data_IF_912403609188
#
_entry.id   IF_912403609188
#
_cell.length_a   1.000
_cell.length_b   1.000
_cell.length_c   1.000
_cell.angle_alpha   90.00
_cell.angle_beta   90.00
_cell.angle_gamma   90.00
#
_symmetry.space_group_name_H-M   'P 1'
#
loop_
_entity.id
_entity.type
_entity.pdbx_description
1 polymer ?
#
# COMPACT_ATOMS: atom_id res chain seq x y z
N UNK A 1 -14.94 50.84 -2.00
CA UNK A 1 -14.27 49.80 -2.81
C UNK A 1 -13.99 48.35 -2.28
N UNK A 2 -14.48 47.18 -3.24
CA UNK A 2 -14.14 45.84 -2.43
C UNK A 2 -12.73 45.51 -2.00
N UNK A 3 -12.94 45.08 -0.96
CA UNK A 3 -10.96 44.51 -0.79
C UNK A 3 -11.33 43.00 -1.48
N UNK A 4 -10.15 43.08 -2.29
CA UNK A 4 -10.08 41.88 -2.70
C UNK A 4 -8.87 40.74 -1.66
N UNK A 5 -9.22 39.55 -1.41
CA UNK A 5 -8.30 39.03 -0.67
C UNK A 5 -8.02 38.18 -1.30
N UNK A 6 -7.07 37.53 -1.49
CA UNK A 6 -6.65 36.34 -1.82
C UNK A 6 -6.55 35.36 -0.61
N UNK A 7 -7.12 34.11 -1.01
CA UNK A 7 -6.74 33.14 -0.23
C UNK A 7 -6.04 32.12 -0.85
N UNK A 8 -4.48 32.04 0.02
CA UNK A 8 -3.61 30.88 -0.27
C UNK A 8 -3.61 29.59 0.29
N UNK A 9 -3.98 28.58 -0.62
CA UNK A 9 -4.12 27.11 -0.29
C UNK A 9 -3.00 26.58 -0.45
N UNK A 10 -2.72 26.03 1.12
CA UNK A 10 -1.13 25.95 0.64
C UNK A 10 -1.21 24.13 0.49
N UNK A 11 -0.65 23.08 0.05
CA UNK A 11 -0.44 22.03 -0.42
C UNK A 11 -0.76 21.27 0.39
N UNK A 12 -1.81 20.12 1.06
CA UNK A 12 -1.90 19.20 1.68
C UNK A 12 -0.19 18.14 1.76
N UNK A 13 0.77 18.39 2.26
CA UNK A 13 1.92 17.42 1.93
C UNK A 13 0.90 15.95 3.15
N UNK A 14 1.14 15.18 2.07
CA UNK A 14 0.87 13.61 2.92
C UNK A 14 2.44 13.21 3.53
N UNK A 15 3.00 13.16 4.73
CA UNK A 15 3.59 12.86 5.23
C UNK A 15 4.26 10.88 5.25
N UNK A 16 2.82 10.57 5.17
CA UNK A 16 2.33 8.86 5.15
C UNK A 16 2.76 8.07 3.40
N UNK A 17 2.42 8.74 2.77
CA UNK A 17 2.37 8.34 1.21
C UNK A 17 3.01 7.58 0.50
N UNK A 18 4.24 8.11 0.19
CA UNK A 18 5.11 7.88 0.05
C UNK A 18 5.91 6.81 0.03
N UNK A 19 6.33 6.87 1.37
CA UNK A 19 6.89 5.35 1.89
C UNK A 19 5.90 4.35 2.12
N UNK A 20 5.12 4.53 2.10
CA UNK A 20 3.64 3.09 1.89
C UNK A 20 3.24 3.07 0.51
N UNK A 21 3.62 4.09 -0.82
CA UNK A 21 3.07 3.95 -2.41
C UNK A 21 4.31 3.07 -2.44
N UNK A 22 6.17 2.79 -2.18
CA UNK A 22 7.27 2.29 -1.87
C UNK A 22 7.27 0.79 -1.70
N UNK A 23 6.93 0.70 -0.60
CA UNK A 23 6.52 -0.54 -0.06
C UNK A 23 5.49 -1.33 -0.79
N UNK A 24 4.79 -1.00 -1.08
CA UNK A 24 3.49 -1.69 -2.05
C UNK A 24 4.15 -1.98 -3.30
N UNK A 25 4.78 -0.87 -3.94
CA UNK A 25 5.76 -1.05 -4.97
C UNK A 25 6.31 -2.68 -4.99
N UNK A 26 7.52 -2.66 -3.65
CA UNK A 26 8.29 -3.34 -3.17
C UNK A 26 7.32 -4.94 -4.15
N UNK A 27 6.36 -4.96 -2.67
CA UNK A 27 5.33 -5.78 -2.76
C UNK A 27 5.19 -6.76 -3.74
N UNK A 28 4.56 -5.95 -4.90
CA UNK A 28 4.28 -5.96 -6.36
C UNK A 28 5.52 -6.92 -6.91
N UNK A 29 6.66 -5.83 -7.09
CA UNK A 29 7.74 -6.48 -7.79
C UNK A 29 8.65 -7.76 -7.08
N UNK A 30 7.94 -8.51 -5.55
CA UNK A 30 8.54 -9.49 -5.16
C UNK A 30 7.69 -10.38 -5.20
N UNK A 31 6.56 -10.11 -5.67
CA UNK A 31 5.05 -11.21 -6.46
C UNK A 31 5.14 -11.64 -7.64
N UNK A 32 5.32 -10.71 -8.27
CA UNK A 32 6.12 -11.23 -9.95
C UNK A 32 7.32 -11.63 -9.98
N UNK A 33 8.59 -11.21 -8.93
CA UNK A 33 9.52 -12.15 -9.19
C UNK A 33 8.75 -13.62 -8.56
N UNK A 34 8.58 -13.86 -7.71
CA UNK A 34 8.23 -15.07 -7.21
C UNK A 34 7.12 -16.10 -8.37
N UNK A 35 6.31 -15.23 -8.57
CA UNK A 35 5.74 -15.98 -9.67
C UNK A 35 5.91 -16.59 -11.26
N UNK A 36 7.38 -15.87 -11.14
CA UNK A 36 8.29 -15.81 -12.41
C UNK A 36 9.23 -17.49 -12.14
N UNK A 37 9.71 -17.12 -10.98
CA UNK A 37 10.69 -17.91 -10.70
C UNK A 37 9.93 -19.35 -10.58
N UNK A 38 8.70 -19.50 -9.90
CA UNK A 38 7.59 -20.81 -10.07
C UNK A 38 6.91 -20.63 -11.23
N UNK A 39 6.85 -20.07 -12.01
CA UNK A 39 6.77 -20.64 -13.64
C UNK A 39 7.86 -21.24 -14.41
N UNK A 40 9.20 -20.62 -14.25
CA UNK A 40 10.29 -21.31 -15.01
C UNK A 40 10.14 -22.58 -14.35
N UNK A 41 10.55 -22.60 -13.18
CA UNK A 41 11.11 -24.14 -12.44
C UNK A 41 10.03 -25.04 -12.63
N UNK A 42 8.50 -24.51 -12.98
CA UNK A 42 7.95 -25.95 -13.12
C UNK A 42 7.49 -26.30 -14.52
N UNK A 43 8.16 -24.98 -15.39
CA UNK A 43 8.43 -25.36 -16.99
C UNK A 43 9.51 -26.40 -17.11
N UNK A 44 10.64 -26.17 -16.54
CA UNK A 44 11.63 -26.58 -16.28
C UNK A 44 12.33 -28.04 -15.59
N UNK A 45 11.05 -28.48 -14.98
CA UNK A 45 11.42 -29.99 -13.94
C UNK A 45 11.45 -30.92 -14.65
N UNK A 46 12.73 -31.97 -15.31
CA UNK A 46 12.67 -32.96 -15.98
C UNK A 46 12.08 -34.28 -15.42
N UNK A 47 11.88 -34.00 -14.29
CA UNK A 47 11.28 -35.37 -13.01
C UNK A 47 9.55 -34.86 -13.51
N UNK A 48 8.78 -36.20 -13.61
CA UNK A 48 7.53 -36.06 -13.63
C UNK A 48 6.96 -35.33 -12.20
N UNK A 49 6.61 -34.06 -12.17
CA UNK A 49 5.99 -33.66 -10.76
C UNK A 49 4.63 -34.59 -10.29
N UNK A 50 3.95 -35.45 -10.91
CA UNK A 50 3.49 -36.34 -10.40
C UNK A 50 3.65 -37.73 -9.69
N UNK A 51 5.50 -37.49 -9.10
CA UNK A 51 5.94 -38.04 -8.13
C UNK A 51 5.98 -37.87 -6.77
N UNK A 52 5.78 -36.56 -6.21
CA UNK A 52 5.46 -35.84 -5.52
C UNK A 52 4.27 -35.63 -5.26
N UNK A 53 3.32 -36.33 -4.60
CA UNK A 53 1.89 -36.30 -4.87
C UNK A 53 1.31 -34.71 -3.90
N UNK A 54 1.78 -34.13 -3.02
CA UNK A 54 2.36 -33.25 -2.83
C UNK A 54 2.56 -31.70 -3.51
N UNK A 55 3.13 -31.54 -4.61
CA UNK A 55 3.52 -30.17 -5.15
C UNK A 55 2.39 -29.77 -6.37
N UNK A 56 1.81 -30.21 -6.78
CA UNK A 56 0.55 -30.06 -7.60
C UNK A 56 -0.22 -29.23 -6.84
N UNK A 57 -0.39 -29.29 -6.06
CA UNK A 57 -1.24 -29.08 -4.75
C UNK A 57 -0.75 -27.60 -3.81
N UNK A 58 0.15 -27.89 -3.63
CA UNK A 58 1.29 -26.77 -3.46
C UNK A 58 1.28 -25.18 -4.07
N UNK A 59 1.95 -25.90 -5.61
CA UNK A 59 2.34 -25.08 -6.39
C UNK A 59 0.71 -24.08 -6.94
N UNK A 60 -0.64 -24.87 -6.80
CA UNK A 60 -1.73 -24.50 -7.23
C UNK A 60 -2.73 -23.42 -5.44
N UNK A 61 -1.86 -23.85 -4.48
CA UNK A 61 -2.27 -23.06 -3.47
C UNK A 61 -1.36 -21.48 -3.68
N UNK A 62 -0.52 -22.00 -3.38
CA UNK A 62 0.63 -20.75 -3.57
C UNK A 62 0.16 -19.52 -5.04
N UNK A 63 0.42 -20.46 -5.90
CA UNK A 63 -0.19 -19.41 -7.06
C UNK A 63 -1.35 -18.54 -7.03
N UNK A 64 -2.38 -19.18 -6.98
CA UNK A 64 -3.90 -18.69 -6.08
C UNK A 64 -3.43 -17.71 -4.93
N UNK A 65 -2.77 -17.55 -3.71
CA UNK A 65 -2.22 -16.61 -2.63
C UNK A 65 -1.46 -15.19 -3.76
N UNK A 66 -0.77 -15.48 -4.69
CA UNK A 66 0.13 -14.85 -5.19
C UNK A 66 -0.85 -13.56 -6.07
N UNK A 67 -1.70 -14.37 -6.74
CA UNK A 67 -2.89 -14.02 -7.64
C UNK A 67 -3.73 -13.22 -6.91
N UNK A 68 -4.19 -13.68 -6.01
CA UNK A 68 -5.36 -12.97 -4.90
C UNK A 68 -4.46 -11.96 -3.90
N UNK A 69 -3.55 -11.59 -3.78
CA UNK A 69 -2.10 -10.60 -2.89
C UNK A 69 -2.54 -9.63 -4.31
N UNK A 70 -1.89 -9.80 -5.82
CA UNK A 70 -1.81 -9.04 -6.55
C UNK A 70 -2.99 -8.24 -6.88
N UNK A 71 -4.41 -8.78 -7.18
CA UNK A 71 -5.40 -8.44 -7.42
C UNK A 71 -5.68 -7.11 -6.10
N UNK A 72 -5.75 -7.82 -4.85
CA UNK A 72 -5.77 -7.09 -4.04
C UNK A 72 -5.20 -5.85 -3.79
N UNK A 73 -3.67 -5.89 -3.96
CA UNK A 73 -2.97 -4.60 -4.44
C UNK A 73 -3.32 -3.76 -5.27
N UNK A 74 -3.59 -4.57 -6.60
CA UNK A 74 -3.69 -3.80 -7.73
C UNK A 74 -5.33 -2.93 -7.79
N UNK A 75 -6.39 -3.16 -7.09
CA UNK A 75 -7.27 -2.33 -6.93
C UNK A 75 -7.10 -1.51 -5.75
N UNK A 76 -6.75 -1.37 -4.83
CA UNK A 76 -5.70 -0.85 -4.05
C UNK A 76 -4.87 0.16 -4.52
N UNK A 77 -4.39 0.15 -5.85
CA UNK A 77 -3.17 1.32 -6.26
C UNK A 77 -4.14 1.99 -7.18
N UNK A 78 -4.65 1.31 -8.03
CA UNK A 78 -6.12 2.27 -9.25
C UNK A 78 -6.77 3.09 -8.31
N UNK A 79 -7.61 2.48 -7.63
CA UNK A 79 -8.26 3.51 -6.31
C UNK A 79 -7.45 5.13 -5.67
N UNK A 80 -5.67 4.56 -5.15
CA UNK A 80 -5.20 5.91 -5.52
C UNK A 80 -4.58 6.54 -6.64
N UNK A 81 -4.81 5.49 -7.58
CA UNK A 81 -4.18 6.58 -8.36
C UNK A 81 -5.74 7.59 -9.09
N UNK A 82 -7.01 6.95 -8.85
CA UNK A 82 -8.15 8.01 -9.52
C UNK A 82 -8.27 9.37 -8.50
N UNK A 83 -8.06 8.91 -7.49
CA UNK A 83 -8.37 10.03 -6.61
C UNK A 83 -7.48 11.55 -6.63
N UNK A 84 -5.99 11.15 -7.17
CA UNK A 84 -5.26 12.00 -7.48
C UNK A 84 -5.69 12.72 -8.84
N UNK A 85 -6.30 12.52 -9.63
CA UNK A 85 -6.54 13.47 -11.12
C UNK A 85 -8.64 14.03 -10.42
N UNK A 86 -8.59 13.38 -9.47
CA UNK A 86 -10.35 14.66 -9.51
C UNK A 86 -10.24 15.78 -8.50
N UNK A 87 -10.03 16.78 -9.16
CA UNK A 87 -10.39 18.21 -8.27
C UNK A 87 -10.81 18.28 -6.87
N UNK A 88 -12.00 17.59 -7.14
CA UNK A 88 -12.85 17.75 -5.60
C UNK A 88 -12.83 16.31 -5.11
N UNK A 89 -11.95 16.07 -3.98
CA UNK A 89 -11.60 15.28 -2.61
C UNK A 89 -12.81 14.64 -2.46
N UNK A 90 -14.24 15.17 -1.98
CA UNK A 90 -15.17 14.84 -1.59
C UNK A 90 -15.82 13.72 -2.24
N UNK A 91 -15.85 14.44 -3.39
CA UNK A 91 -16.82 13.16 -4.68
C UNK A 91 -15.92 12.19 -5.07
N UNK A 92 -14.08 12.29 -5.35
CA UNK A 92 -13.95 11.15 -5.68
C UNK A 92 -13.49 9.88 -3.89
N UNK A 93 -13.81 10.32 -3.07
CA UNK A 93 -13.89 9.51 -1.89
C UNK A 93 -15.53 8.65 -1.53
N UNK A 94 -16.19 9.12 -2.44
CA UNK A 94 -17.33 8.34 -2.16
C UNK A 94 -17.76 7.10 -3.49
N UNK A 95 -16.63 6.82 -4.09
CA UNK A 95 -16.20 5.58 -5.07
C UNK A 95 -15.14 4.64 -4.65
N UNK A 96 -14.64 5.03 -3.10
CA UNK A 96 -13.81 4.57 -2.99
C UNK A 96 -13.87 2.98 -1.51
N UNK A 97 -13.87 2.13 -1.57
CA UNK A 97 -13.99 1.24 -0.93
C UNK A 97 -12.95 0.50 -0.80
N UNK A 98 -11.52 -0.13 -1.37
CA UNK A 98 -10.24 -1.28 -1.18
C UNK A 98 -9.38 -0.52 -0.57
N UNK A 99 -9.26 1.52 -0.81
CA UNK A 99 -8.54 2.93 -0.49
C UNK A 99 -8.68 3.24 1.35
N UNK A 100 -10.14 2.53 1.62
CA UNK A 100 -10.60 2.69 3.01
C UNK A 100 -9.73 2.38 4.00
N UNK A 101 -9.09 2.85 4.99
CA UNK A 101 -7.92 2.72 6.26
C UNK A 101 -8.28 1.40 6.59
N UNK A 102 -9.65 0.96 7.37
CA UNK A 102 -10.14 -0.18 8.10
C UNK A 102 -10.15 -1.09 6.73
N UNK A 103 -10.41 -1.38 5.42
CA UNK A 103 -10.86 -2.04 4.88
C UNK A 103 -9.13 -2.81 4.01
N UNK A 104 -8.71 -1.27 3.77
CA UNK A 104 -7.27 -1.86 3.65
C UNK A 104 -6.35 -2.16 4.54
N UNK A 105 -6.75 -2.39 6.05
CA UNK A 105 -5.71 -2.78 6.80
C UNK A 105 -6.22 -4.72 7.56
N UNK A 106 -7.30 -4.52 7.11
CA UNK A 106 -8.42 -5.60 7.00
C UNK A 106 -8.13 -6.98 6.36
N UNK A 107 -8.10 -6.30 4.79
CA UNK A 107 -7.73 -7.45 4.13
C UNK A 107 -5.96 -8.05 3.83
N UNK A 108 -5.46 -6.29 4.22
CA UNK A 108 -3.98 -6.93 4.59
C UNK A 108 -3.56 -7.99 5.38
N UNK A 109 -4.42 -7.89 6.93
CA UNK A 109 -4.16 -8.47 7.85
C UNK A 109 -4.77 -10.33 7.75
N UNK A 110 -5.61 -10.50 7.02
CA UNK A 110 -6.14 -11.55 6.14
C UNK A 110 -5.38 -11.83 5.10
N UNK A 111 -4.37 -11.36 4.64
CA UNK A 111 -3.61 -11.57 3.04
C UNK A 111 -2.23 -12.49 4.09
N UNK A 112 -1.65 -11.20 5.10
CA UNK A 112 -0.54 -11.88 5.75
C UNK A 112 -0.61 -13.06 6.25
N UNK A 113 -2.12 -13.07 7.29
CA UNK A 113 -2.40 -14.52 7.40
C UNK A 113 -2.39 -15.68 6.92
N UNK A 114 -2.93 -15.73 5.66
CA UNK A 114 -2.57 -16.41 4.34
C UNK A 114 -1.38 -16.97 4.59
N UNK A 115 -0.67 -16.40 3.89
CA UNK A 115 0.68 -15.94 3.70
C UNK A 115 1.67 -16.99 5.00
N UNK A 116 1.14 -16.76 6.31
CA UNK A 116 2.03 -17.27 7.43
C UNK A 116 1.29 -18.73 7.75
N UNK A 117 -0.40 -19.01 6.84
CA UNK A 117 -1.14 -19.96 7.07
C UNK A 117 -0.25 -21.06 6.32
N UNK A 118 -0.05 -20.92 4.86
CA UNK A 118 0.69 -21.16 3.96
C UNK A 118 2.26 -21.80 3.54
N UNK A 119 2.75 -21.28 4.86
CA UNK A 119 4.21 -21.57 4.72
C UNK A 119 4.64 -22.66 4.42
N UNK A 120 3.96 -23.50 4.82
CA UNK A 120 4.11 -25.49 4.82
C UNK A 120 4.02 -25.96 3.58
N UNK A 121 2.79 -25.07 2.73
CA UNK A 121 3.16 -25.90 1.89
C UNK A 121 4.25 -25.13 0.77
N UNK A 122 4.87 -23.85 0.92
CA UNK A 122 6.11 -23.26 0.24
C UNK A 122 7.48 -23.73 0.92
N UNK A 123 7.53 -24.56 1.88
CA UNK A 123 8.37 -25.43 1.87
C UNK A 123 8.32 -26.43 1.25
N UNK A 124 7.56 -27.32 1.17
CA UNK A 124 7.46 -28.71 -0.10
C UNK A 124 8.18 -27.89 -1.36
N UNK A 125 7.46 -26.71 -1.66
CA UNK A 125 7.92 -26.29 -3.14
C UNK A 125 9.58 -26.02 -3.11
N UNK A 126 10.12 -25.63 -1.91
CA UNK A 126 11.26 -24.91 -1.82
C UNK A 126 12.70 -26.21 -1.97
N UNK A 127 11.96 -27.12 -0.94
CA UNK A 127 12.42 -28.69 -0.60
C UNK A 127 12.52 -29.58 -2.09
N UNK A 128 11.58 -29.41 -2.63
CA UNK A 128 10.83 -30.15 -3.77
C UNK A 128 12.33 -29.23 -5.19
N UNK A 129 12.14 -28.40 -5.22
CA UNK A 129 12.83 -27.53 -6.46
C UNK A 129 14.26 -27.52 -5.75
N UNK A 130 14.83 -27.30 -4.60
CA UNK A 130 16.28 -27.43 -3.82
C UNK A 130 17.16 -28.15 -4.92
N UNK A 131 16.88 -29.59 -5.29
CA UNK A 131 18.02 -29.94 -6.11
C UNK A 131 17.83 -29.51 -7.44
N UNK A 132 17.16 -28.94 -8.01
CA UNK A 132 16.96 -28.51 -9.06
C UNK A 132 17.23 -27.26 -9.93
N UNK A 133 17.72 -26.43 -9.03
CA UNK A 133 17.65 -24.83 -9.24
C UNK A 133 19.36 -24.85 -8.19
N UNK A 134 20.57 -25.07 -8.70
CA UNK A 134 21.81 -24.83 -8.07
C UNK A 134 21.97 -23.54 -7.92
N UNK A 135 21.88 -22.05 -9.08
CA UNK A 135 21.57 -21.02 -8.60
C UNK A 135 20.68 -20.40 -8.87
N UNK A 136 19.34 -20.77 -9.49
CA UNK A 136 17.90 -19.79 -8.85
C UNK A 136 17.62 -20.33 -7.51
N UNK A 137 17.59 -21.13 -6.90
CA UNK A 137 17.81 -21.96 -5.52
C UNK A 137 17.20 -20.37 -4.32
N UNK A 138 17.85 -19.66 -4.63
CA UNK A 138 18.34 -18.32 -3.14
C UNK A 138 16.81 -17.29 -4.13
N UNK A 139 16.21 -17.37 -4.97
CA UNK A 139 15.45 -16.47 -4.93
C UNK A 139 14.13 -16.85 -4.90
N UNK A 140 13.90 -17.78 -4.67
CA UNK A 140 12.70 -18.64 -4.39
C UNK A 140 12.56 -18.31 -2.98
N UNK A 141 13.31 -19.09 -2.14
CA UNK A 141 12.64 -18.65 -0.52
C UNK A 141 12.96 -16.99 -0.72
N UNK A 142 14.10 -15.89 -0.80
CA UNK A 142 14.04 -14.72 -1.07
C UNK A 142 12.87 -14.17 -0.89
N UNK A 143 12.62 -13.97 -2.24
CA UNK A 143 10.74 -13.42 -2.41
C UNK A 143 9.63 -13.90 -1.49
N UNK A 144 10.04 -15.38 -1.31
CA UNK A 144 8.67 -15.52 -0.35
C UNK A 144 9.00 -14.79 1.02
N UNK A 145 9.90 -14.67 1.46
CA UNK A 145 10.62 -14.21 3.12
C UNK A 145 10.47 -12.21 2.74
N UNK A 146 11.02 -12.11 1.63
CA UNK A 146 10.40 -10.74 1.31
C UNK A 146 9.49 -10.50 1.45
N UNK A 147 8.36 -10.98 0.82
CA UNK A 147 7.45 -11.01 0.38
C UNK A 147 6.11 -10.68 1.96
N UNK A 148 6.59 -11.48 3.05
CA UNK A 148 5.58 -11.81 4.06
C UNK A 148 6.49 -10.62 5.03
N UNK A 149 7.52 -10.09 4.38
CA UNK A 149 8.58 -8.70 5.31
C UNK A 149 8.22 -7.74 4.68
N UNK A 150 7.53 -7.35 3.70
CA UNK A 150 6.91 -6.37 3.09
C UNK A 150 5.19 -6.37 3.80
N UNK A 151 4.65 -6.92 3.68
CA UNK A 151 3.24 -7.50 4.07
C UNK A 151 3.16 -6.74 6.20
N UNK A 152 4.36 -7.19 6.28
CA UNK A 152 4.47 -7.01 8.06
C UNK A 152 5.13 -5.34 8.07
N UNK A 153 5.68 -4.67 7.28
CA UNK A 153 6.36 -3.38 7.34
C UNK A 153 5.22 -2.70 6.43
N UNK A 154 4.15 -2.86 5.77
CA UNK A 154 3.13 -2.10 5.69
C UNK A 154 2.05 -2.13 6.69
N UNK A 155 1.80 -3.35 7.62
CA UNK A 155 1.05 -3.27 8.27
C UNK A 155 1.53 -2.29 9.93
N UNK A 156 3.00 -2.25 9.66
CA UNK A 156 4.34 -1.88 10.84
C UNK A 156 3.33 -0.01 10.40
N UNK A 157 4.14 0.30 9.41
CA UNK A 157 3.40 1.25 8.87
C UNK A 157 1.93 1.53 9.08
N UNK A 158 1.06 1.33 9.03
CA UNK A 158 -0.03 1.17 9.48
C UNK A 158 -0.70 1.50 10.56
N UNK A 159 0.01 0.73 11.57
CA UNK A 159 -0.26 0.84 13.35
C UNK A 159 0.75 2.28 13.51
N UNK A 160 1.84 1.79 13.33
CA UNK A 160 2.77 3.55 13.68
C UNK A 160 1.99 4.88 13.26
N UNK A 161 1.20 4.99 11.98
CA UNK A 161 0.99 6.47 11.24
C UNK A 161 -0.62 6.89 12.16
N UNK A 162 -1.25 5.18 12.66
CA UNK A 162 -2.48 5.49 13.37
C UNK A 162 -2.11 5.66 15.05
N UNK A 163 -0.75 5.85 15.41
CA UNK A 163 -0.09 6.27 16.53
C UNK A 163 0.10 7.44 16.53
N UNK A 164 1.11 7.63 15.38
CA UNK A 164 1.26 8.99 14.80
C UNK A 164 0.16 10.38 15.03
N UNK A 165 -0.94 9.58 14.37
CA UNK A 165 -1.93 10.36 14.03
C UNK A 165 -2.98 11.00 15.80
N UNK A 166 -2.96 9.90 16.20
CA UNK A 166 -4.05 9.78 17.48
C UNK A 166 -2.52 10.57 18.36
N UNK A 167 -1.46 10.50 18.51
CA UNK A 167 -0.66 11.69 19.60
C UNK A 167 -0.84 12.83 19.11
N UNK A 168 -1.15 13.29 18.05
CA UNK A 168 -0.65 14.56 17.35
C UNK A 168 -2.44 15.28 17.51
N UNK A 169 -3.69 14.50 17.49
CA UNK A 169 -5.31 15.39 17.06
C UNK A 169 -5.85 14.61 18.00
N UNK A 170 -5.39 13.63 19.04
CA UNK A 170 -6.58 12.92 19.87
C UNK A 170 -6.82 12.30 19.23
N UNK A 171 -8.31 11.13 20.16
CA UNK A 171 -8.35 9.94 19.91
C UNK A 171 -10.12 10.24 18.92
N UNK A 172 -10.94 11.20 19.60
CA UNK A 172 -11.95 11.64 19.11
C UNK A 172 -11.90 12.00 17.74
N UNK A 173 -10.84 12.48 17.03
CA UNK A 173 -10.38 12.57 15.21
C UNK A 173 -10.21 11.71 14.50
N UNK A 174 -9.88 10.24 15.60
CA UNK A 174 -9.47 9.23 14.82
C UNK A 174 -10.75 8.46 14.38
N UNK A 175 -11.36 8.28 15.57
CA UNK A 175 -12.86 7.43 14.51
C UNK A 175 -13.41 7.69 13.23
N UNK A 176 -13.94 9.03 13.00
CA UNK A 176 -14.33 9.77 12.24
C UNK A 176 -13.60 8.80 10.47
N UNK A 177 -11.96 9.14 10.89
CA UNK A 177 -11.05 9.55 10.03
C UNK A 177 -10.42 8.12 9.72
N UNK A 178 -10.63 6.89 10.58
CA UNK A 178 -10.02 5.31 10.67
C UNK A 178 -11.07 4.84 9.67
N UNK A 179 -12.82 5.00 9.88
CA UNK A 179 -14.16 3.90 9.23
C UNK A 179 -13.99 4.86 8.11
N UNK A 180 -13.77 6.51 7.79
CA UNK A 180 -14.15 6.97 6.71
C UNK A 180 -12.99 6.83 5.51
N UNK A 181 -11.90 7.93 6.56
CA UNK A 181 -10.82 8.01 5.70
C UNK A 181 -9.52 6.85 5.19
N UNK A 182 -9.05 7.85 3.99
CA UNK A 182 -8.34 6.91 3.21
C UNK A 182 -7.00 6.80 3.69
N UNK A 183 -6.55 5.63 3.70
CA UNK A 183 -5.32 5.04 4.36
C UNK A 183 -3.74 5.97 3.89
N UNK A 184 -3.23 6.35 4.62
CA UNK A 184 -1.65 7.20 4.34
C UNK A 184 -2.11 8.88 4.13
N UNK A 185 -3.29 9.21 4.36
CA UNK A 185 -3.86 10.56 3.87
C UNK A 185 -4.04 11.29 5.00
N UNK A 186 -3.84 10.65 6.19
CA UNK A 186 -3.75 11.39 7.66
C UNK A 186 -3.29 12.59 7.75
N UNK A 187 -4.15 13.88 6.84
CA UNK A 187 -3.31 15.17 7.06
C UNK A 187 -3.89 15.74 8.72
N UNK A 188 -3.45 16.08 9.57
CA UNK A 188 -3.73 16.85 10.76
C UNK A 188 -4.85 18.28 10.06
N UNK A 189 -5.62 18.23 10.96
CA UNK A 189 -6.49 19.61 10.51
C UNK A 189 -5.24 20.32 10.79
N UNK A 190 -4.70 20.93 9.46
CA UNK A 190 -3.76 22.60 9.55
C UNK A 190 -4.85 23.29 9.36
N UNK A 191 -4.93 23.68 10.90
CA UNK A 191 -5.41 25.36 10.70
C UNK A 191 -4.88 26.84 9.81
N UNK A 192 -6.13 26.50 8.46
CA UNK A 192 -5.90 27.45 7.64
C UNK A 192 -5.70 28.57 8.41
N UNK A 193 -4.19 29.10 8.68
CA UNK A 193 -4.25 30.62 9.48
C UNK A 193 -4.44 31.39 8.28
N UNK A 194 -5.89 31.82 8.20
CA UNK A 194 -6.41 32.97 7.22
C UNK A 194 -5.20 33.85 7.33
N UNK A 195 -4.46 33.99 6.58
CA UNK A 195 -3.24 35.47 6.24
C UNK A 195 -3.94 35.95 5.42
N UNK A 196 -4.82 37.08 6.32
CA UNK A 196 -5.15 38.32 5.91
C UNK A 196 -4.33 39.17 5.16
N UNK A 197 -3.46 38.63 4.30
CA UNK A 197 -2.70 40.04 4.07
C UNK A 197 -3.66 41.31 3.80
N UNK A 198 -3.54 42.32 4.37
CA UNK A 198 -3.92 43.52 4.09
C UNK A 198 -3.00 44.22 2.76
N UNK A 199 -3.73 44.30 1.47
CA UNK A 199 -2.99 44.81 0.50
C UNK A 199 -3.00 46.64 1.29
N UNK A 200 -1.51 47.06 1.81
CA UNK A 200 -0.70 47.79 1.95
C UNK A 200 -0.72 49.16 0.88
N UNK A 201 -2.15 49.71 0.45
CA UNK A 201 -2.06 50.72 -0.65
C UNK A 201 -1.04 51.48 -0.28
N UNK A 202 0.51 51.69 -0.45
CA UNK A 202 1.16 52.62 -0.48
C UNK A 202 0.50 53.73 -1.02
N UNK A 203 -0.10 54.96 -0.46
CA UNK A 203 -0.40 55.94 -0.85
C UNK A 203 1.02 56.77 -1.60
N UNK A 204 1.41 56.81 -2.80
CA UNK A 204 2.46 57.42 -3.25
C UNK A 204 1.35 59.15 -3.18
N UNK A 205 1.31 59.77 -1.90
CA UNK A 205 1.09 61.34 -1.97
C UNK A 205 2.01 61.72 -2.79
N UNK A 206 2.19 62.12 -4.38
CA UNK A 206 2.51 63.15 -4.78
C UNK A 206 2.21 64.68 -4.48
N UNK A 207 2.63 65.47 -3.15
CA UNK A 207 2.47 66.52 -3.46
C UNK A 207 3.47 67.00 -4.18
N UNK A 208 2.87 67.82 -5.31
CA UNK A 208 3.19 69.15 -5.59
C UNK A 208 2.52 69.70 -6.55
#
# INVERSE_FOLDING_TARGET
MPSYSRTIILPRTSYFHPLRLGLKATLVANLLVLGHVLLTTSASAPIPIHLIPLLPKALSTLSALIFLTLLWITFTLIENCDVHTKSCPKEAEKGMVFGKTWVEGGCQMIVLAFWLRYWKDAEVIMESFSHQLAREFVLLPLTFFSTILSLILLNLHLLTSIVLYTKREGLRGLNSELWCGKTGWWVGKVQLDQVVIPDVEQGLGEKQ
#
